data_IF_313286152130
#
_entry.id   IF_313286152130
#
_cell.length_a   1.000
_cell.length_b   1.000
_cell.length_c   1.000
_cell.angle_alpha   90.00
_cell.angle_beta   90.00
_cell.angle_gamma   90.00
#
_symmetry.space_group_name_H-M   'P 1'
#
loop_
_entity.id
_entity.type
_entity.pdbx_description
1 polymer ?
#
# COMPACT_ATOMS: atom_id res chain seq x y z
N UNK A 1 13.18 18.07 7.77
CA UNK A 1 12.59 17.86 6.14
C UNK A 1 12.06 16.30 6.30
N UNK A 2 13.06 15.52 6.60
CA UNK A 2 12.63 13.43 6.83
C UNK A 2 12.17 13.73 7.73
N UNK A 3 12.36 14.07 9.19
CA UNK A 3 11.06 13.86 10.30
C UNK A 3 9.57 14.19 10.01
N UNK A 4 9.46 15.81 9.22
CA UNK A 4 8.23 16.19 8.84
C UNK A 4 6.95 15.16 7.49
N UNK A 5 7.96 14.67 6.83
CA UNK A 5 8.13 13.85 6.00
C UNK A 5 7.14 12.32 6.80
N UNK A 6 8.08 11.87 7.10
CA UNK A 6 7.80 10.99 8.16
C UNK A 6 6.97 11.13 9.17
N UNK A 7 6.41 12.20 9.92
CA UNK A 7 5.25 12.83 10.46
C UNK A 7 4.17 12.53 10.10
N UNK A 8 3.98 13.22 8.66
CA UNK A 8 2.71 13.01 8.02
C UNK A 8 2.15 11.54 7.42
N UNK A 9 3.42 10.95 7.23
CA UNK A 9 2.74 9.53 6.64
C UNK A 9 2.38 8.96 7.98
N UNK A 10 2.43 8.76 9.14
CA UNK A 10 2.49 8.21 10.53
C UNK A 10 1.17 8.78 10.90
N UNK A 11 1.16 9.62 11.23
CA UNK A 11 -0.57 10.64 10.91
C UNK A 11 -1.34 9.90 10.05
N UNK A 12 -1.04 10.05 8.58
CA UNK A 12 -2.06 9.33 7.54
C UNK A 12 -2.51 7.67 7.75
N UNK A 13 -1.20 7.48 8.02
CA UNK A 13 -1.82 5.78 8.41
C UNK A 13 -2.24 5.55 9.29
N UNK A 14 -2.44 6.06 10.63
CA UNK A 14 -3.24 5.63 11.75
C UNK A 14 -4.42 6.60 11.54
N UNK A 15 -4.61 7.46 10.58
CA UNK A 15 -5.99 8.42 10.18
C UNK A 15 -6.57 7.67 9.43
N UNK A 16 -6.08 6.37 8.40
CA UNK A 16 -6.50 5.76 7.07
C UNK A 16 -6.23 4.27 7.96
N UNK A 17 -6.36 3.46 8.52
CA UNK A 17 -6.05 2.15 8.93
C UNK A 17 -7.75 1.84 8.58
N UNK A 18 -8.46 2.02 8.96
CA UNK A 18 -10.04 1.43 8.93
C UNK A 18 -10.09 1.30 7.17
N UNK A 19 -9.61 1.91 6.69
CA UNK A 19 -9.65 1.36 4.80
C UNK A 19 -8.99 0.33 4.69
N UNK A 20 -8.67 -0.14 4.97
CA UNK A 20 -7.49 -1.71 5.37
C UNK A 20 -8.26 -3.02 5.50
N UNK A 21 -9.94 -2.49 5.67
CA UNK A 21 -10.84 -3.57 6.17
C UNK A 21 -10.44 -4.63 6.75
N UNK A 22 -9.13 -4.62 7.96
CA UNK A 22 -8.73 -5.01 9.03
C UNK A 22 -7.32 -5.86 8.87
N UNK A 23 -7.03 -6.00 7.58
CA UNK A 23 -5.83 -6.59 7.64
C UNK A 23 -4.66 -6.22 8.31
N UNK A 24 -4.05 -7.30 8.53
CA UNK A 24 -2.62 -6.97 9.69
C UNK A 24 -1.70 -5.95 9.10
N UNK A 25 -0.52 -5.83 9.71
CA UNK A 25 0.56 -5.00 8.94
C UNK A 25 1.25 -5.82 8.03
N UNK A 26 1.47 -7.21 8.64
CA UNK A 26 2.17 -8.28 7.53
C UNK A 26 1.03 -8.19 6.18
N UNK A 27 -0.32 -8.58 6.44
CA UNK A 27 -1.21 -8.70 5.23
C UNK A 27 -1.04 -7.62 4.12
N UNK A 28 -0.93 -6.35 4.69
CA UNK A 28 -0.69 -5.07 4.24
C UNK A 28 0.41 -5.24 3.50
N UNK A 29 1.50 -5.34 3.94
CA UNK A 29 3.06 -5.53 3.08
C UNK A 29 2.91 -6.32 2.19
N UNK A 30 2.46 -7.61 2.43
CA UNK A 30 2.38 -8.87 1.33
C UNK A 30 1.65 -8.10 0.04
N UNK A 31 0.28 -7.79 0.39
CA UNK A 31 -0.76 -7.15 -0.74
C UNK A 31 0.27 -6.22 -1.20
N UNK A 32 1.07 -4.79 -0.60
CA UNK A 32 1.86 -3.97 -1.10
C UNK A 32 2.81 -4.40 -2.15
N UNK A 33 3.48 -5.65 -1.63
CA UNK A 33 4.57 -6.24 -2.87
C UNK A 33 3.84 -6.73 -4.31
N UNK A 34 3.28 -7.43 -3.88
CA UNK A 34 2.21 -7.84 -4.92
C UNK A 34 1.56 -6.98 -6.09
N UNK A 35 1.39 -6.27 -5.05
CA UNK A 35 0.36 -4.60 -6.32
C UNK A 35 1.34 -3.96 -6.89
N UNK A 36 3.09 -4.08 -6.53
CA UNK A 36 3.77 -3.14 -6.92
C UNK A 36 3.80 -3.85 -9.16
N UNK A 37 3.24 -4.86 -9.27
CA UNK A 37 3.54 -5.32 -10.74
C UNK A 37 4.44 -6.11 -10.82
N UNK A 38 6.13 -6.57 -9.68
CA UNK A 38 6.56 -7.26 -9.88
C UNK A 38 6.29 -8.61 -10.18
N UNK A 39 6.76 -9.92 -10.81
CA UNK A 39 6.40 -11.05 -10.76
C UNK A 39 6.74 -11.85 -9.30
N UNK A 40 5.91 -12.46 -8.81
CA UNK A 40 6.25 -12.90 -7.18
C UNK A 40 5.63 -13.92 -7.09
N UNK A 41 6.16 -14.99 -6.50
CA UNK A 41 5.62 -16.53 -6.17
C UNK A 41 5.66 -16.44 -4.49
N UNK A 42 5.00 -17.05 -3.90
CA UNK A 42 5.62 -17.64 -2.53
C UNK A 42 6.46 -17.56 -1.89
N UNK A 43 7.66 -18.20 -2.47
CA UNK A 43 9.15 -18.23 -2.16
C UNK A 43 9.50 -16.74 -2.19
N UNK A 44 9.62 -16.43 -3.24
CA UNK A 44 9.73 -15.26 -3.50
C UNK A 44 9.71 -13.71 -2.21
N UNK A 45 7.96 -13.88 -2.43
CA UNK A 45 7.36 -13.15 -1.14
C UNK A 45 7.76 -13.18 -0.11
N UNK A 46 8.35 -13.60 0.93
CA UNK A 46 8.78 -14.22 1.97
C UNK A 46 9.91 -13.42 2.09
N UNK A 47 11.32 -14.31 0.94
CA UNK A 47 12.23 -13.27 0.95
C UNK A 47 12.27 -11.52 0.36
N UNK A 48 11.29 -10.97 -0.09
CA UNK A 48 11.09 -9.62 -0.19
C UNK A 48 10.94 -9.10 1.22
N UNK A 49 9.77 -10.18 1.72
CA UNK A 49 9.32 -8.78 2.86
C UNK A 49 10.04 -9.74 3.90
N UNK A 50 10.86 -10.31 3.94
CA UNK A 50 11.99 -10.59 5.09
C UNK A 50 11.09 -11.33 6.14
N UNK A 51 10.17 -12.33 6.23
CA UNK A 51 8.89 -12.46 6.71
C UNK A 51 8.80 -14.39 6.90
N UNK A 52 9.28 -14.92 7.87
CA UNK A 52 9.65 -16.18 8.27
C UNK A 52 8.58 -16.75 7.71
N UNK A 53 8.30 -18.38 7.28
CA UNK A 53 7.54 -19.18 6.57
C UNK A 53 6.47 -19.27 7.42
N UNK A 54 6.98 -19.55 8.85
CA UNK A 54 5.80 -19.56 10.32
C UNK A 54 4.77 -18.55 9.99
N UNK A 55 5.14 -17.27 9.89
CA UNK A 55 4.25 -15.91 9.81
C UNK A 55 3.99 -15.88 8.34
N UNK A 56 4.81 -16.46 6.90
CA UNK A 56 3.69 -15.78 5.87
C UNK A 56 2.71 -16.83 5.60
N UNK A 57 3.02 -18.03 5.83
CA UNK A 57 2.22 -18.93 4.91
C UNK A 57 0.39 -18.92 5.76
N UNK A 58 0.14 -18.23 6.94
CA UNK A 58 -1.17 -18.12 7.45
C UNK A 58 -1.60 -16.94 7.25
N UNK A 59 -0.87 -16.05 7.10
CA UNK A 59 -1.00 -14.42 6.58
C UNK A 59 -1.56 -14.36 4.81
N UNK A 60 -0.36 -15.31 4.05
CA UNK A 60 -1.15 -15.70 2.93
C UNK A 60 -2.18 -15.95 2.36
N UNK A 61 -2.55 -16.88 3.54
CA UNK A 61 -3.84 -18.28 3.25
C UNK A 61 -4.90 -17.30 3.47
N UNK A 62 -4.81 -16.46 4.62
CA UNK A 62 -6.03 -15.38 4.78
C UNK A 62 -6.17 -14.04 3.59
N UNK A 63 -5.29 -14.11 3.09
CA UNK A 63 -5.47 -13.20 1.50
C UNK A 63 -5.60 -13.66 0.63
N UNK A 64 -5.62 -14.94 0.33
CA UNK A 64 -6.11 -16.14 -0.65
C UNK A 64 -7.28 -16.39 -0.25
N UNK A 65 -7.64 -16.65 1.08
CA UNK A 65 -9.29 -16.93 1.37
C UNK A 65 -10.18 -15.81 0.76
N UNK A 66 -9.77 -14.75 1.30
CA UNK A 66 -10.32 -13.51 1.57
C UNK A 66 -10.82 -12.86 -0.31
N UNK A 67 -9.81 -13.76 -0.80
CA UNK A 67 -9.97 -13.04 -2.65
C UNK A 67 -9.29 -11.59 -2.53
N UNK A 68 -8.15 -11.20 -1.63
CA UNK A 68 -7.32 -9.85 -1.72
C UNK A 68 -6.10 -10.95 -2.98
N UNK A 69 -5.94 -11.47 -2.77
CA UNK A 69 -4.74 -11.65 -3.57
C UNK A 69 -5.52 -13.13 -4.34
N UNK A 70 -4.79 -13.44 -5.37
CA UNK A 70 -5.10 -14.61 -6.27
C UNK A 70 -3.87 -15.56 -6.66
N UNK A 71 -3.51 -16.62 -6.85
CA UNK A 71 -2.59 -17.51 -7.53
C UNK A 71 -3.19 -17.66 -8.99
N UNK A 72 -2.08 -17.35 -9.95
CA UNK A 72 -2.24 -17.72 -11.30
C UNK A 72 -1.47 -18.84 -11.81
N UNK A 73 -1.15 -19.13 -12.47
CA UNK A 73 -0.15 -20.46 -12.93
C UNK A 73 0.29 -19.83 -14.94
N UNK A 74 0.98 -19.49 -15.12
CA UNK A 74 1.46 -19.56 -16.29
C UNK A 74 3.16 -20.41 -16.96
N UNK A 75 3.21 -20.45 -18.08
CA UNK A 75 4.50 -20.86 -18.57
C UNK A 75 5.43 -20.83 -17.35
N UNK A 76 5.88 -19.89 -16.96
CA UNK A 76 6.77 -19.65 -15.45
C UNK A 76 6.79 -20.52 -14.68
N UNK A 77 5.28 -20.63 -13.86
CA UNK A 77 4.70 -21.60 -13.19
C UNK A 77 3.87 -20.27 -12.29
N UNK A 78 3.57 -21.24 -10.96
CA UNK A 78 2.29 -20.11 -10.11
C UNK A 78 3.21 -18.62 -9.42
N UNK A 79 2.69 -18.00 -9.59
CA UNK A 79 2.63 -16.41 -9.16
C UNK A 79 1.52 -15.88 -8.99
N UNK A 80 1.54 -14.70 -8.17
CA UNK A 80 0.82 -14.19 -7.11
C UNK A 80 0.19 -12.88 -7.84
N UNK A 81 -0.56 -12.34 -7.75
CA UNK A 81 -1.19 -11.20 -8.51
C UNK A 81 -2.69 -10.59 -7.19
N UNK A 82 -2.67 -8.83 -7.45
CA UNK A 82 -4.12 -8.74 -6.55
C UNK A 82 -5.01 -9.16 -7.63
N UNK A 83 -6.09 -10.07 -6.35
CA UNK A 83 -7.39 -10.03 -7.14
C UNK A 83 -8.21 -8.86 -6.99
N UNK A 84 -9.61 -9.20 -7.62
CA UNK A 84 -10.70 -7.61 -8.11
C UNK A 84 -10.71 -7.21 -6.34
N UNK A 85 -11.25 -8.18 -5.76
CA UNK A 85 -11.65 -7.31 -4.03
C UNK A 85 -10.54 -7.00 -3.67
N UNK A 86 -9.02 -7.38 -3.53
CA UNK A 86 -8.28 -6.97 -3.39
C UNK A 86 -7.80 -5.18 -4.36
N UNK A 87 -8.30 -5.25 -5.64
CA UNK A 87 -7.95 -3.76 -6.53
C UNK A 87 -8.99 -3.04 -5.79
N UNK A 88 -10.24 -3.33 -5.19
CA UNK A 88 -11.12 -2.46 -4.93
C UNK A 88 -10.53 -2.56 -3.63
N UNK A 89 -10.01 -3.11 -2.72
CA UNK A 89 -9.58 -2.06 -1.49
C UNK A 89 -8.49 -0.99 -1.32
N UNK A 90 -7.29 -1.66 -2.67
CA UNK A 90 -6.46 -0.60 -2.55
C UNK A 90 -6.70 0.87 -3.12
N UNK A 91 -7.65 0.76 -3.68
CA UNK A 91 -8.80 2.24 -4.15
C UNK A 91 -9.08 2.52 -3.02
N UNK A 92 -9.71 1.99 -1.95
CA UNK A 92 -10.66 2.67 -1.07
C UNK A 92 -9.07 3.34 0.04
N UNK A 93 -8.23 2.58 0.27
CA UNK A 93 -7.44 3.08 1.07
C UNK A 93 -6.71 4.46 0.39
N UNK A 94 -6.75 4.27 -1.21
CA UNK A 94 -5.78 5.65 -2.19
C UNK A 94 -6.82 6.63 -1.89
N UNK A 95 -8.30 6.55 -1.62
CA UNK A 95 -8.97 7.56 -1.46
C UNK A 95 -8.91 8.31 -0.34
N UNK A 96 -9.40 7.04 1.19
CA UNK A 96 -9.12 7.22 2.21
C UNK A 96 -7.66 8.27 2.39
N UNK A 97 -6.71 7.73 1.96
CA UNK A 97 -5.80 9.13 1.95
C UNK A 97 -5.42 10.27 1.34
N UNK A 98 -6.01 10.19 0.20
CA UNK A 98 -6.15 11.75 -0.52
C UNK A 98 -6.96 12.41 0.15
N UNK A 99 -7.78 11.97 0.81
CA UNK A 99 -9.02 12.87 1.39
C UNK A 99 -8.42 13.14 2.85
N UNK A 100 -7.73 12.79 3.35
CA UNK A 100 -6.75 12.99 4.70
C UNK A 100 -6.08 13.66 4.39
N UNK A 101 -5.08 14.06 3.20
CA UNK A 101 -4.27 14.80 2.97
C UNK A 101 -5.23 15.80 2.53
N UNK A 102 -6.01 16.25 1.73
CA UNK A 102 -6.69 17.52 1.19
C UNK A 102 -7.07 17.63 2.70
N UNK A 103 -7.87 17.15 3.61
CA UNK A 103 -8.49 17.66 5.05
C UNK A 103 -7.05 17.98 5.68
N UNK A 104 -6.03 17.49 5.86
CA UNK A 104 -5.11 18.45 6.77
C UNK A 104 -4.60 19.51 6.09
N UNK A 105 -4.28 19.47 4.59
CA UNK A 105 -3.91 20.15 3.88
C UNK A 105 -4.93 21.99 4.03
N UNK A 106 -6.23 21.60 4.21
CA UNK A 106 -6.80 22.72 4.57
C UNK A 106 -7.01 23.14 5.97
N UNK A 107 -6.53 22.59 6.83
CA UNK A 107 -6.48 22.76 8.66
C UNK A 107 -5.46 22.85 8.99
N UNK A 108 -3.93 23.03 7.96
CA UNK A 108 -3.04 23.79 8.47
C UNK A 108 -2.77 24.91 8.40
N UNK A 109 -1.55 25.67 9.30
CA UNK A 109 -1.76 27.12 9.48
C UNK A 109 -0.29 27.61 8.87
N UNK A 110 -0.18 28.81 8.23
CA UNK A 110 -1.35 29.00 7.21
C UNK A 110 -1.79 27.89 6.44
N UNK A 111 -3.36 27.79 5.58
CA UNK A 111 -3.75 26.75 4.81
C UNK A 111 -2.94 26.53 4.01
N UNK A 112 -2.78 25.20 3.06
CA UNK A 112 -2.33 24.72 1.85
C UNK A 112 -3.09 24.59 0.57
N UNK A 113 -3.08 25.77 0.07
CA UNK A 113 -3.71 25.44 -1.10
C UNK A 113 -3.97 24.58 -2.23
N UNK A 114 -4.93 24.20 -3.01
CA UNK A 114 -5.21 22.95 -3.94
C UNK A 114 -3.71 22.93 -4.91
N UNK A 115 -3.23 24.48 -5.08
CA UNK A 115 -1.99 24.37 -6.15
C UNK A 115 -0.84 24.42 -5.37
N UNK A 116 -0.92 24.49 -4.17
CA UNK A 116 0.57 24.16 -3.11
C UNK A 116 0.72 22.58 -3.27
N UNK A 117 -0.73 21.88 -2.67
CA UNK A 117 -0.44 20.88 -2.46
C UNK A 117 0.06 19.92 -4.09
N UNK A 118 -0.73 20.08 -5.09
CA UNK A 118 -0.68 19.84 -6.31
C UNK A 118 1.43 19.72 -6.81
N UNK A 119 1.77 20.91 -6.44
CA UNK A 119 3.04 21.12 -6.61
C UNK A 119 3.95 20.13 -6.00
N UNK A 120 3.99 19.62 -4.80
CA UNK A 120 4.20 19.35 -3.67
C UNK A 120 4.22 18.01 -4.19
N UNK A 121 2.62 17.39 -4.20
CA UNK A 121 2.58 15.66 -4.85
C UNK A 121 3.68 15.26 -6.22
N UNK A 122 3.32 16.32 -7.20
CA UNK A 122 3.76 16.40 -8.23
C UNK A 122 5.97 15.91 -8.17
N UNK A 123 6.06 17.30 -7.22
CA UNK A 123 7.65 17.14 -6.72
C UNK A 123 8.17 15.23 -6.27
N UNK A 124 7.27 15.04 -5.27
CA UNK A 124 7.58 13.82 -4.62
C UNK A 124 7.33 12.74 -5.86
N UNK A 125 6.39 12.78 -6.17
CA UNK A 125 6.60 11.87 -7.48
C UNK A 125 7.68 11.79 -8.67
N UNK A 126 7.93 12.87 -9.01
CA UNK A 126 9.18 13.20 -9.58
C UNK A 126 10.65 12.21 -9.04
N UNK A 127 10.74 12.94 -7.94
CA UNK A 127 11.45 11.94 -7.15
C UNK A 127 11.56 10.54 -6.82
N UNK A 128 10.05 10.06 -6.93
CA UNK A 128 9.78 8.68 -6.95
C UNK A 128 10.31 8.20 -8.05
N UNK A 129 10.14 8.61 -8.93
CA UNK A 129 9.90 8.36 -10.43
C UNK A 129 11.83 8.47 -10.97
N UNK A 130 12.53 8.95 -10.26
CA UNK A 130 13.84 8.97 -10.28
C UNK A 130 14.39 8.30 -9.62
N UNK A 131 14.09 7.76 -8.44
CA UNK A 131 15.08 6.96 -7.73
C UNK A 131 15.27 5.59 -8.27
#
# INVERSE_FOLDING_TARGET
MITAMSSVFDLMDAATIAAWDGLTGLQIQLLRVVATGMRVDRQSLGVWTRTSRGALVPSLAALLQRQVLEEQVDREGPHLVVAPTGEALLARVHRARTRWLRDAAAAAEPAVDEGELRRAVELLRRVADGA
#
